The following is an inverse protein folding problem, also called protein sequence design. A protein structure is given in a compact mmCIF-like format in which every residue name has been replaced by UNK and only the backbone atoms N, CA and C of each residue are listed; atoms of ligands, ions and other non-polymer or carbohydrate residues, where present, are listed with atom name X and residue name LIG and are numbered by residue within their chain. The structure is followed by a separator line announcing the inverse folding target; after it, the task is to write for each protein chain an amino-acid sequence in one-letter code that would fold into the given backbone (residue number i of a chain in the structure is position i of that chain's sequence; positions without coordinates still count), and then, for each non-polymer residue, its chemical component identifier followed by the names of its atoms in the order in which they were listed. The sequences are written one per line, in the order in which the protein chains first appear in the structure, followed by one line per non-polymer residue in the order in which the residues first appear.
data_IF_409751768980
#
_entry.id   IF_409751768980
#
_cell.length_a   1.000
_cell.length_b   1.000
_cell.length_c   1.000
_cell.angle_alpha   90.00
_cell.angle_beta   90.00
_cell.angle_gamma   90.00
#
_symmetry.space_group_name_H-M   'P 1'
#
loop_
_entity.id
_entity.type
_entity.pdbx_description
1 polymer ?
#
# COMPACT_ATOMS: atom_id res chain seq x y z
N UNK A 1 -9.87 -2.82 -7.21
CA UNK A 1 -9.46 -3.83 -6.54
C UNK A 1 -9.50 -5.13 -7.26
N UNK A 2 -8.42 -6.10 -7.19
CA UNK A 2 -8.48 -7.39 -7.68
C UNK A 2 -9.49 -8.15 -7.00
N UNK A 3 -10.20 -8.79 -7.79
CA UNK A 3 -10.88 -10.10 -7.28
C UNK A 3 -10.39 -11.13 -7.18
N UNK A 4 -10.02 -11.20 -5.84
CA UNK A 4 -9.34 -12.39 -5.26
C UNK A 4 -10.67 -13.94 -5.24
N UNK A 5 -10.05 -14.79 -6.07
CA UNK A 5 -10.47 -16.53 -6.16
C UNK A 5 -10.65 -17.01 -5.03
N UNK A 6 -11.60 -17.94 -4.86
CA UNK A 6 -11.29 -18.94 -3.77
C UNK A 6 -10.87 -19.51 -3.48
N UNK A 7 -9.57 -20.03 -4.39
CA UNK A 7 -8.39 -21.10 -4.40
C UNK A 7 -7.36 -19.89 -4.21
N UNK A 8 -7.58 -18.65 -3.61
CA UNK A 8 -6.81 -18.16 -3.35
C UNK A 8 -6.91 -17.12 -2.01
N UNK A 9 -8.11 -17.15 -1.36
CA UNK A 9 -8.28 -16.86 -0.16
C UNK A 9 -8.19 -18.63 0.62
N UNK A 10 -8.09 -19.93 0.48
CA UNK A 10 -7.63 -21.04 0.62
C UNK A 10 -6.26 -20.87 1.43
N UNK A 11 -5.33 -20.82 0.18
CA UNK A 11 -3.69 -20.15 0.08
C UNK A 11 -3.80 -19.52 1.09
N UNK A 12 -4.20 -18.08 1.13
CA UNK A 12 -4.14 -17.14 2.50
C UNK A 12 -3.90 -17.21 3.70
N UNK A 13 -5.18 -18.47 3.98
CA UNK A 13 -5.31 -18.53 5.27
C UNK A 13 -4.40 -20.01 5.45
N UNK A 14 -3.81 -21.11 4.70
CA UNK A 14 -2.90 -22.00 5.05
C UNK A 14 -1.48 -21.73 5.14
N UNK A 15 -1.14 -20.48 4.34
CA UNK A 15 -0.09 -19.73 4.32
C UNK A 15 0.36 -18.75 5.59
N UNK A 16 -0.63 -19.09 6.04
CA UNK A 16 -0.75 -17.72 7.24
C UNK A 16 -0.41 -16.62 7.17
N UNK A 17 -0.80 -15.86 5.50
CA UNK A 17 -0.18 -14.74 5.28
C UNK A 17 -1.00 -13.46 5.93
N UNK A 18 -0.44 -11.94 5.17
CA UNK A 18 -1.22 -10.98 6.73
C UNK A 18 -1.38 -10.15 5.56
N UNK A 19 -2.44 -9.35 5.09
CA UNK A 19 -3.19 -8.69 4.06
C UNK A 19 -3.07 -7.07 4.56
N UNK A 20 -2.90 -6.61 3.24
CA UNK A 20 -2.88 -4.97 3.35
C UNK A 20 -3.62 -4.60 2.20
N UNK A 21 -4.73 -3.58 2.91
CA UNK A 21 -5.46 -2.72 1.43
C UNK A 21 -5.48 -1.08 2.19
N UNK A 22 -6.10 -0.50 1.15
CA UNK A 22 -5.89 0.76 0.63
C UNK A 22 -7.70 1.40 0.66
N UNK A 23 -7.68 2.20 1.43
CA UNK A 23 -9.50 2.66 1.88
C UNK A 23 -9.67 4.18 1.41
N UNK A 24 -10.31 4.79 0.39
CA UNK A 24 -10.47 6.06 0.46
C UNK A 24 -11.75 6.73 0.46
N UNK A 25 -12.74 6.49 0.33
CA UNK A 25 -14.02 7.21 0.67
C UNK A 25 -15.04 5.85 0.90
N UNK A 26 -16.14 6.54 1.85
CA UNK A 26 -17.63 5.45 2.18
C UNK A 26 -18.55 6.07 0.66
N UNK A 27 -17.84 6.98 -0.40
CA UNK A 27 -18.98 7.22 -1.32
C UNK A 27 -18.06 6.42 -2.11
N UNK A 28 -19.00 5.61 -3.19
CA UNK A 28 -18.57 4.72 -4.37
C UNK A 28 -17.83 5.40 -5.50
N UNK A 29 -18.84 6.73 -5.57
CA UNK A 29 -18.42 7.81 -6.73
C UNK A 29 -16.91 8.31 -6.19
N UNK A 30 -16.51 8.36 -5.36
CA UNK A 30 -15.41 9.63 -5.19
C UNK A 30 -14.45 8.23 -5.05
N UNK A 31 -14.43 7.03 -4.58
CA UNK A 31 -13.61 5.97 -4.13
C UNK A 31 -13.63 5.59 -5.40
N UNK A 32 -14.23 5.49 -7.26
CA UNK A 32 -14.42 5.28 -8.22
C UNK A 32 -13.17 6.41 -8.85
N UNK A 33 -13.51 7.68 -8.83
CA UNK A 33 -12.91 8.54 -8.85
C UNK A 33 -11.30 8.80 -8.68
N UNK A 34 -11.05 8.55 -7.19
CA UNK A 34 -9.56 8.23 -6.96
C UNK A 34 -8.98 7.00 -7.24
N UNK A 35 -9.45 6.34 -7.24
CA UNK A 35 -9.25 4.58 -8.00
C UNK A 35 -8.42 4.46 -9.29
N UNK A 36 -9.78 5.32 -10.01
CA UNK A 36 -9.81 5.47 -11.48
C UNK A 36 -10.39 4.15 -12.02
N UNK A 37 -11.59 3.48 -11.17
CA UNK A 37 -11.72 1.93 -10.95
C UNK A 37 -13.23 1.88 -10.33
N UNK A 38 -14.40 1.28 -10.21
CA UNK A 38 -15.25 1.05 -9.96
C UNK A 38 -14.72 -0.46 -9.11
N UNK A 39 -13.76 0.04 -7.79
CA UNK A 39 -13.58 -1.17 -7.12
C UNK A 39 -14.10 -0.67 -5.36
N UNK A 40 -15.42 -0.04 -5.09
CA UNK A 40 -16.02 -0.04 -3.67
C UNK A 40 -16.16 -1.47 -3.55
N UNK A 41 -17.20 -1.69 -4.09
CA UNK A 41 -18.24 -3.06 -3.45
C UNK A 41 -16.70 -4.08 -3.38
N UNK A 42 -16.01 -4.29 -4.57
CA UNK A 42 -15.25 -5.64 -3.95
C UNK A 42 -14.05 -5.34 -2.97
N UNK A 43 -14.03 -3.72 -2.63
CA UNK A 43 -12.95 -3.87 -1.41
C UNK A 43 -13.03 -4.40 -0.55
N UNK A 44 -14.67 -3.47 -0.13
CA UNK A 44 -15.29 -4.42 0.81
C UNK A 44 -15.79 -5.67 1.18
N UNK A 45 -15.91 -5.64 -0.02
CA UNK A 45 -15.99 -7.64 0.13
C UNK A 45 -15.05 -8.30 0.48
N UNK A 46 -13.72 -7.67 -0.11
CA UNK A 46 -12.39 -8.07 0.11
C UNK A 46 -12.13 -8.29 1.64
N UNK A 47 -12.68 -7.55 2.32
CA UNK A 47 -12.23 -6.86 3.60
C UNK A 47 -13.04 -7.46 4.44
N UNK A 48 -14.34 -7.62 3.93
CA UNK A 48 -15.51 -9.21 4.89
C UNK A 48 -14.58 -9.82 4.81
N UNK A 49 -14.66 -10.54 3.59
CA UNK A 49 -13.63 -11.74 3.83
C UNK A 49 -12.30 -11.95 4.68
N UNK A 50 -11.49 -10.88 4.62
CA UNK A 50 -10.57 -11.15 5.21
C UNK A 50 -10.56 -11.32 6.81
N UNK A 51 -11.90 -10.33 7.81
CA UNK A 51 -12.23 -10.69 8.75
C UNK A 51 -13.02 -11.74 8.82
N UNK A 52 -13.57 -12.54 8.05
CA UNK A 52 -14.68 -13.28 8.39
C UNK A 52 -13.64 -14.45 8.50
N UNK A 53 -12.71 -14.77 8.08
CA UNK A 53 -11.53 -16.00 8.17
C UNK A 53 -10.63 -15.80 9.10
N UNK A 54 -10.28 -14.90 10.11
CA UNK A 54 -9.41 -14.53 10.67
C UNK A 54 -7.87 -13.59 10.63
N UNK A 55 -7.81 -13.56 8.91
CA UNK A 55 -6.79 -13.47 8.17
C UNK A 55 -6.39 -11.63 8.98
N UNK A 56 -4.90 -11.63 9.19
CA UNK A 56 -4.61 -10.57 9.81
C UNK A 56 -4.73 -9.28 8.70
N UNK A 57 -5.33 -8.25 8.95
CA UNK A 57 -5.85 -6.92 7.86
C UNK A 57 -4.88 -5.98 8.23
N UNK A 58 -4.34 -4.77 7.52
CA UNK A 58 -4.17 -3.55 7.67
C UNK A 58 -4.90 -2.92 6.93
N UNK A 59 -5.85 -2.11 7.05
CA UNK A 59 -6.06 -0.97 6.09
C UNK A 59 -5.58 0.28 6.40
N UNK A 60 -5.15 0.90 5.06
CA UNK A 60 -4.94 2.43 5.25
C UNK A 60 -5.95 3.21 4.27
N UNK A 61 -6.23 3.98 5.26
CA UNK A 61 -6.96 5.43 4.63
C UNK A 61 -6.39 6.35 4.05
N UNK A 62 -5.87 6.85 2.96
CA UNK A 62 -5.28 8.01 2.43
C UNK A 62 -5.89 9.02 2.21
N UNK A 63 -5.63 10.02 2.45
CA UNK A 63 -6.02 11.66 2.39
C UNK A 63 -5.29 12.43 0.78
N UNK A 64 -6.77 12.44 0.38
CA UNK A 64 -7.06 12.67 -1.03
C UNK A 64 -6.70 14.20 -1.25
N UNK A 65 -7.62 14.60 -0.32
CA UNK A 65 -7.91 16.28 -0.29
C UNK A 65 -8.98 16.82 0.86
N UNK A 66 -8.72 17.89 0.81
CA UNK A 66 -8.98 18.00 2.52
C UNK A 66 -10.54 17.85 2.97
N UNK A 67 -11.41 18.02 2.12
CA UNK A 67 -12.79 17.68 2.44
C UNK A 67 -12.94 15.87 2.52
N UNK A 68 -12.23 15.25 2.11
CA UNK A 68 -12.14 13.69 2.64
C UNK A 68 -13.26 13.42 3.77
N UNK A 69 -13.82 12.14 3.62
CA UNK A 69 -14.52 12.23 4.97
C UNK A 69 -13.85 11.11 5.75
N UNK A 70 -12.39 10.95 6.70
CA UNK A 70 -11.74 10.44 7.14
C UNK A 70 -11.91 9.67 7.85
N UNK A 71 -12.94 10.06 8.77
CA UNK A 71 -13.42 9.47 10.19
C UNK A 71 -14.89 9.00 9.80
N UNK A 72 -15.60 8.63 8.84
CA UNK A 72 -16.27 7.62 8.39
C UNK A 72 -16.05 6.73 7.87
N UNK A 73 -15.15 6.81 6.77
CA UNK A 73 -14.21 6.04 6.44
C UNK A 73 -13.89 5.05 7.69
N UNK A 74 -13.04 5.45 8.73
CA UNK A 74 -12.48 4.83 9.74
C UNK A 74 -13.72 3.95 10.05
N UNK A 75 -14.60 4.57 10.49
CA UNK A 75 -15.75 4.26 11.32
C UNK A 75 -16.51 3.02 10.93
N UNK A 76 -16.25 3.23 9.20
CA UNK A 76 -16.87 2.29 8.14
C UNK A 76 -16.02 1.32 8.30
N UNK A 77 -14.89 1.03 8.54
CA UNK A 77 -14.05 -0.12 8.82
C UNK A 77 -14.23 -0.61 9.65
N UNK A 78 -14.27 0.05 10.73
CA UNK A 78 -14.24 -0.86 12.22
C UNK A 78 -15.82 -1.35 12.42
N UNK A 79 -16.35 -1.14 11.29
CA UNK A 79 -18.26 -1.76 11.55
C UNK A 79 -18.11 -2.71 10.58
N UNK A 80 -16.91 -2.76 9.42
CA UNK A 80 -16.16 -4.04 8.84
C UNK A 80 -16.08 -5.31 9.70
N UNK A 81 -15.66 -4.73 10.71
CA UNK A 81 -14.78 -5.74 11.70
C UNK A 81 -13.39 -5.56 11.45
N UNK A 82 -12.77 -4.47 11.05
CA UNK A 82 -11.24 -4.44 11.20
C UNK A 82 -11.22 -3.41 12.42
N UNK A 83 -10.18 -4.28 13.00
CA UNK A 83 -9.58 -3.75 14.63
C UNK A 83 -9.39 -2.39 14.44
N UNK A 84 -9.45 -1.55 15.55
CA UNK A 84 -9.17 -0.41 15.15
C UNK A 84 -7.52 0.31 15.01
N UNK A 85 -6.48 -0.69 15.60
CA UNK A 85 -5.41 -0.51 15.73
C UNK A 85 -5.02 -0.90 14.65
N UNK A 86 -4.93 -1.15 13.53
CA UNK A 86 -5.03 -1.80 12.32
C UNK A 86 -5.72 -0.71 11.39
N UNK A 87 -6.06 0.12 11.65
CA UNK A 87 -6.38 0.71 10.27
C UNK A 87 -5.29 2.01 10.74
N UNK A 88 -4.48 2.32 9.76
CA UNK A 88 -3.27 3.50 9.48
C UNK A 88 -4.46 4.59 8.85
N UNK A 89 -3.28 5.79 8.72
CA UNK A 89 -3.82 6.96 7.96
C UNK A 89 -2.36 7.72 7.14
N UNK A 90 -2.63 7.78 5.97
CA UNK A 90 -1.59 8.53 5.31
C UNK A 90 -1.85 9.28 4.50
N UNK A 91 -1.47 10.48 4.02
CA UNK A 91 -0.99 11.49 2.72
C UNK A 91 -1.13 11.23 1.86
N UNK A 92 -1.79 11.57 0.64
CA UNK A 92 -1.06 11.45 -0.45
C UNK A 92 0.43 12.00 -0.63
N UNK A 93 1.08 11.28 -0.55
CA UNK A 93 2.56 11.45 -1.29
C UNK A 93 2.80 11.58 -2.89
N UNK A 94 3.69 13.29 -3.00
CA UNK A 94 4.06 12.75 -4.52
C UNK A 94 4.99 12.73 -5.24
N UNK A 95 4.60 10.93 -4.88
CA UNK A 95 5.48 9.90 -5.72
C UNK A 95 4.55 9.26 -6.32
N UNK A 96 5.55 8.58 -7.30
CA UNK A 96 4.75 7.69 -8.42
C UNK A 96 3.47 7.96 -8.80
N UNK A 97 2.21 7.67 -8.76
CA UNK A 97 1.37 8.04 -9.35
C UNK A 97 0.49 9.07 -8.62
N UNK A 98 0.68 9.54 -7.35
CA UNK A 98 0.61 10.77 -6.71
C UNK A 98 0.80 11.65 -7.19
N UNK A 99 2.25 11.81 -7.99
CA UNK A 99 2.69 13.35 -8.34
C UNK A 99 1.54 13.80 -9.28
N UNK A 100 1.02 15.28 -8.86
CA UNK A 100 0.21 15.78 -9.30
C UNK A 100 1.06 17.28 -9.94
N UNK A 101 2.11 17.64 -9.21
CA UNK A 101 2.55 19.22 -9.95
C UNK A 101 3.74 19.32 -9.73
N UNK A 102 5.16 18.64 -8.96
CA UNK A 102 5.59 18.46 -8.85
C UNK A 102 6.60 17.24 -8.72
N UNK A 103 8.14 16.94 -8.70
CA UNK A 103 8.89 16.18 -8.76
C UNK A 103 9.15 15.01 -7.65
N UNK A 104 9.29 13.98 -7.64
CA UNK A 104 9.29 13.38 -6.16
C UNK A 104 10.94 14.26 -5.71
N UNK A 105 10.79 14.37 -4.67
CA UNK A 105 11.56 14.80 -3.45
C UNK A 105 11.44 14.09 -2.28
N UNK A 106 12.79 14.19 -1.57
CA UNK A 106 13.20 13.59 -0.04
C UNK A 106 12.04 14.39 1.29
N UNK A 107 11.57 15.28 1.29
CA UNK A 107 10.01 15.71 1.87
C UNK A 107 8.77 14.75 1.58
N UNK A 108 8.91 14.06 1.24
CA UNK A 108 7.59 13.14 0.75
C UNK A 108 8.12 11.52 1.57
N UNK A 109 9.60 11.59 1.86
CA UNK A 109 10.00 10.09 2.29
C UNK A 109 10.23 10.37 4.22
N UNK A 110 10.22 9.27 4.62
CA UNK A 110 10.12 8.96 6.26
C UNK A 110 11.23 9.18 6.88
N UNK A 111 12.26 9.27 6.08
CA UNK A 111 13.32 9.24 6.62
C UNK A 111 14.47 7.53 7.11
N UNK A 112 13.62 6.85 6.92
CA UNK A 112 13.77 4.84 7.47
C UNK A 112 14.30 4.26 5.36
N UNK A 113 14.99 5.30 4.74
CA UNK A 113 14.71 4.71 3.60
C UNK A 113 16.17 3.79 3.65
N UNK A 114 15.53 2.44 2.97
CA UNK A 114 16.97 1.61 3.29
C UNK A 114 17.64 0.48 4.72
N UNK A 115 16.01 1.03 5.79
CA UNK A 115 16.35 0.61 6.42
C UNK A 115 15.50 -0.76 6.67
N UNK A 116 16.26 -1.72 6.94
CA UNK A 116 15.78 -3.24 6.74
C UNK A 116 14.69 -3.51 5.71
N UNK A 117 14.71 -2.76 4.38
CA UNK A 117 13.79 -2.66 3.52
C UNK A 117 14.40 -2.45 2.27
N UNK A 118 14.30 -3.19 1.27
CA UNK A 118 14.70 -2.69 -0.03
C UNK A 118 12.80 -3.25 -1.21
N UNK A 119 13.19 -2.44 -2.06
CA UNK A 119 11.75 -2.68 -2.67
C UNK A 119 12.32 -2.99 -4.39
N UNK A 120 12.06 -4.27 -4.68
CA UNK A 120 12.44 -4.70 -6.17
C UNK A 120 11.22 -5.07 -7.02
N UNK A 121 11.80 -3.93 -8.06
CA UNK A 121 11.23 -3.77 -9.45
C UNK A 121 10.38 -5.22 -10.20
N UNK A 122 9.40 -5.92 -11.00
CA UNK A 122 9.35 -6.95 -11.65
C UNK A 122 10.45 -7.06 -13.19
N UNK A 123 11.40 -5.71 -13.07
CA UNK A 123 12.43 -5.99 -14.29
C UNK A 123 13.67 -6.35 -13.54
N UNK A 124 13.72 -6.08 -11.99
CA UNK A 124 14.83 -6.12 -11.05
C UNK A 124 15.28 -5.13 -10.49
N UNK A 125 15.07 -4.08 -11.28
CA UNK A 125 15.43 -2.88 -10.55
C UNK A 125 15.14 -2.92 -8.52
N UNK A 126 16.06 -2.29 -7.97
CA UNK A 126 16.37 -2.68 -6.26
C UNK A 126 16.05 -0.83 -6.17
N UNK A 127 15.32 -0.28 -5.33
CA UNK A 127 15.28 1.10 -4.89
C UNK A 127 14.87 0.92 -3.51
N UNK A 128 16.01 1.69 -2.62
CA UNK A 128 15.49 1.85 -1.08
C UNK A 128 14.73 1.95 0.09
N UNK A 129 12.88 2.06 -1.03
CA UNK A 129 11.84 1.36 -0.65
C UNK A 129 11.19 1.79 -1.78
N UNK A 130 9.47 1.33 -1.64
CA UNK A 130 8.94 1.45 -2.69
C UNK A 130 8.53 2.81 -3.00
N UNK A 131 8.75 3.87 -2.45
CA UNK A 131 8.42 5.27 -2.61
C UNK A 131 9.81 5.88 -3.40
N UNK A 132 10.55 5.44 -3.31
CA UNK A 132 11.85 6.06 -4.22
C UNK A 132 12.31 5.40 -5.24
N UNK A 133 11.28 5.36 -6.40
CA UNK A 133 11.71 4.50 -7.13
C UNK A 133 12.34 5.65 -8.61
N UNK A 134 12.83 6.92 -8.58
CA UNK A 134 13.61 7.38 -8.86
C UNK A 134 15.06 7.39 -8.21
N UNK A 135 15.57 6.36 -7.71
CA UNK A 135 16.60 6.42 -6.78
C UNK A 135 17.12 4.70 -6.74
N UNK A 136 17.44 4.01 -8.03
CA UNK A 136 18.07 2.90 -8.22
C UNK A 136 19.83 2.70 -7.53
N UNK A 137 19.43 1.64 -6.85
CA UNK A 137 20.74 1.15 -6.09
C UNK A 137 21.42 0.40 -7.38
N UNK A 138 20.23 -0.59 -7.86
CA UNK A 138 20.95 -1.57 -8.61
C UNK A 138 19.85 -2.49 -9.55
N UNK A 139 20.39 -3.72 -9.65
CA UNK A 139 19.24 -5.01 -10.21
C UNK A 139 19.91 -6.24 -10.07
N UNK A 140 19.20 -6.56 -9.45
CA UNK A 140 18.84 -8.17 -8.74
C UNK A 140 19.56 -9.03 -9.38
N UNK A 141 19.06 -9.01 -10.88
CA UNK A 141 19.73 -9.33 -12.54
C UNK A 141 21.20 -9.53 -12.69
N UNK A 142 21.79 -8.45 -11.98
CA UNK A 142 23.03 -8.43 -12.36
C UNK A 142 24.14 -8.46 -10.70
N UNK A 143 23.52 -8.46 -9.53
CA UNK A 143 23.96 -8.56 -8.39
C UNK A 143 23.28 -9.02 -7.44
N UNK A 144 23.64 -9.47 -6.49
CA UNK A 144 23.36 -9.91 -5.11
C UNK A 144 22.76 -9.03 -4.32
N UNK A 145 21.78 -9.23 -3.71
CA UNK A 145 21.33 -8.24 -2.66
C UNK A 145 22.14 -7.76 -2.00
N UNK A 146 23.25 -8.61 -1.32
CA UNK A 146 24.27 -8.63 -0.52
C UNK A 146 25.51 -6.90 -0.58
N UNK A 147 25.74 -7.47 -2.50
CA UNK A 147 25.83 -6.08 -3.04
C UNK A 147 25.70 -5.31 -2.97
N UNK A 148 24.36 -5.44 -3.39
CA UNK A 148 23.36 -3.57 -3.34
C UNK A 148 23.30 -3.20 -2.27
N UNK A 149 23.24 -3.61 -1.33
CA UNK A 149 23.12 -3.07 0.49
C UNK A 149 24.75 -2.41 0.82
N UNK A 150 25.62 -3.53 0.52
CA UNK A 150 26.98 -2.83 0.63
C UNK A 150 27.40 -1.77 0.13
N UNK A 151 26.88 -1.78 -1.62
CA UNK A 151 27.31 -0.29 -2.32
C UNK A 151 26.50 0.82 -1.89
N UNK A 152 26.92 1.70 -0.95
CA UNK A 152 26.50 3.16 -0.93
C UNK A 152 25.78 2.60 0.43
N UNK A 153 26.07 3.09 1.56
CA UNK A 153 25.84 3.96 2.65
C UNK A 153 25.93 5.39 1.65
N UNK A 154 24.97 6.29 1.82
CA UNK A 154 24.86 7.28 1.32
C UNK A 154 25.87 7.89 2.54
N UNK A 155 26.97 8.54 2.18
CA UNK A 155 28.27 9.84 2.72
C UNK A 155 27.15 10.66 1.90
#
# INVERSE_FOLDING_TARGET
MARISPSLWERFSELQVSLATSFYSTDEKEHAAITNRSSFHATKSNIVEAVQRRIPLRVGIIGIHDQQKVDKARQMLINLGVEEQHIGYDDLRQVGRGVRDRQPDYDQLCGNCADGVLAVSPTGDVWPCVFTRWMPVGNVFSQSLPQLVKNKVLE
#
